data_IF_705823046885
#
_entry.id   IF_705823046885
#
_cell.length_a   1.000
_cell.length_b   1.000
_cell.length_c   1.000
_cell.angle_alpha   90.00
_cell.angle_beta   90.00
_cell.angle_gamma   90.00
#
_symmetry.space_group_name_H-M   'P 1'
#
loop_
_entity.id
_entity.type
_entity.pdbx_description
1 polymer ?
#
# COMPACT_ATOMS: atom_id res chain seq x y z
N UNK A 1 11.42 -8.96 27.76
CA UNK A 1 10.80 -9.82 26.67
C UNK A 1 10.61 -9.89 25.21
N UNK A 2 11.01 -10.47 24.47
CA UNK A 2 10.94 -10.43 22.34
C UNK A 2 9.32 -10.58 22.93
N UNK A 3 8.55 -9.54 22.14
CA UNK A 3 7.24 -9.96 21.76
C UNK A 3 7.42 -10.41 20.62
N UNK A 4 6.88 -11.54 20.09
CA UNK A 4 6.93 -12.21 18.90
C UNK A 4 5.45 -11.89 18.39
N UNK A 5 5.11 -11.35 17.36
CA UNK A 5 3.88 -11.07 16.45
C UNK A 5 3.44 -12.75 16.19
N UNK A 6 2.27 -12.87 16.93
CA UNK A 6 1.74 -14.32 16.15
C UNK A 6 0.87 -14.19 15.23
N UNK A 7 0.95 -13.05 14.46
CA UNK A 7 0.18 -12.67 13.32
C UNK A 7 0.33 -13.73 12.39
N UNK A 8 0.19 -14.28 11.28
CA UNK A 8 0.76 -14.85 10.07
C UNK A 8 1.40 -13.55 8.86
N UNK A 9 2.45 -13.94 8.73
CA UNK A 9 2.96 -13.31 7.64
C UNK A 9 2.10 -12.68 6.30
N UNK A 10 1.87 -12.37 5.59
CA UNK A 10 0.93 -11.94 4.62
C UNK A 10 1.72 -11.38 3.20
N UNK A 11 1.59 -12.21 2.23
CA UNK A 11 2.42 -11.81 1.13
C UNK A 11 1.41 -11.06 -0.13
N UNK A 12 2.12 -10.12 -0.61
CA UNK A 12 1.28 -9.38 -1.45
C UNK A 12 2.00 -9.00 -2.66
N UNK A 13 2.45 -9.33 -3.71
CA UNK A 13 3.00 -9.38 -4.88
C UNK A 13 3.24 -8.10 -5.46
N UNK A 14 3.17 -6.97 -5.84
CA UNK A 14 3.01 -5.96 -6.64
C UNK A 14 3.31 -6.30 -8.61
N UNK A 15 2.18 -6.09 -9.13
CA UNK A 15 1.95 -6.05 -10.36
C UNK A 15 2.64 -5.23 -11.18
N UNK A 16 3.07 -3.94 -10.51
CA UNK A 16 3.70 -2.77 -10.52
C UNK A 16 4.79 -2.87 -12.29
N UNK A 17 5.02 -3.74 -12.08
CA UNK A 17 6.18 -4.74 -13.24
C UNK A 17 5.54 -5.28 -14.40
N UNK A 18 4.32 -5.81 -14.12
CA UNK A 18 3.79 -7.04 -15.02
C UNK A 18 3.32 -6.17 -16.45
N UNK A 19 3.62 -6.96 -17.40
CA UNK A 19 3.25 -6.67 -18.68
C UNK A 19 1.21 -6.15 -18.56
N UNK A 20 1.29 -4.94 -18.75
CA UNK A 20 -0.16 -4.52 -18.20
C UNK A 20 -1.27 -4.83 -19.79
N UNK A 21 -0.64 -5.26 -20.77
CA UNK A 21 -1.56 -6.31 -21.64
C UNK A 21 -2.34 -7.61 -20.98
N UNK A 22 -1.58 -8.17 -20.00
CA UNK A 22 -2.20 -9.14 -19.20
C UNK A 22 -1.85 -9.41 -17.55
N UNK A 23 -2.46 -7.91 -17.26
CA UNK A 23 -2.96 -8.09 -15.76
C UNK A 23 -3.67 -8.98 -15.32
N UNK A 24 -4.51 -9.49 -15.99
CA UNK A 24 -5.53 -10.53 -15.58
C UNK A 24 -5.01 -11.67 -15.31
N UNK A 25 -4.52 -12.12 -15.95
CA UNK A 25 -3.83 -13.33 -16.30
C UNK A 25 -2.62 -13.42 -15.61
N UNK A 26 -1.80 -12.46 -14.88
CA UNK A 26 -0.76 -12.46 -13.94
C UNK A 26 -1.36 -12.23 -12.86
N UNK A 27 -2.69 -11.67 -12.51
CA UNK A 27 -3.05 -11.52 -11.18
C UNK A 27 -3.51 -13.05 -10.69
N UNK A 28 -4.61 -13.72 -11.15
CA UNK A 28 -4.55 -14.92 -11.57
C UNK A 28 -3.77 -15.87 -10.86
N UNK A 29 -2.29 -16.18 -11.80
CA UNK A 29 -1.45 -16.46 -11.34
C UNK A 29 -0.88 -16.13 -9.86
N UNK A 30 -0.79 -14.85 -9.51
CA UNK A 30 -0.40 -14.96 -8.09
C UNK A 30 -1.43 -15.44 -7.74
N UNK A 31 -2.55 -15.60 -7.24
CA UNK A 31 -3.56 -15.85 -5.93
C UNK A 31 -3.44 -16.90 -6.52
N UNK A 32 -3.62 -17.61 -7.07
CA UNK A 32 -3.26 -19.32 -7.51
C UNK A 32 -2.42 -20.05 -6.95
N UNK A 33 -0.87 -19.44 -6.78
CA UNK A 33 0.25 -19.23 -6.28
C UNK A 33 0.11 -19.05 -4.94
N UNK A 34 -0.51 -18.56 -4.42
CA UNK A 34 -0.84 -18.61 -2.93
C UNK A 34 -0.82 -17.34 -2.49
N UNK A 35 -0.86 -16.15 -3.13
CA UNK A 35 -0.78 -14.56 -2.48
C UNK A 35 -1.95 -14.64 -1.92
N UNK A 36 -1.74 -13.84 -0.95
CA UNK A 36 -2.92 -12.97 -0.02
C UNK A 36 -3.77 -12.23 -0.33
N UNK A 37 -2.85 -11.21 -1.51
CA UNK A 37 -3.42 -10.31 -1.52
C UNK A 37 -2.85 -8.99 -3.04
N UNK A 38 -3.38 -8.74 -3.72
CA UNK A 38 -2.76 -8.37 -5.06
C UNK A 38 -2.51 -6.54 -4.63
N UNK A 39 -0.89 -6.24 -4.50
CA UNK A 39 -0.70 -4.85 -4.41
C UNK A 39 -0.38 -4.18 -5.73
N UNK A 40 -1.45 -2.96 -6.00
CA UNK A 40 -1.29 -2.02 -6.64
C UNK A 40 -0.72 -0.52 -7.17
N UNK A 41 0.53 -0.14 -7.48
CA UNK A 41 0.90 0.97 -7.06
C UNK A 41 0.35 1.94 -7.94
N UNK A 42 0.03 3.08 -7.54
CA UNK A 42 -1.05 4.02 -8.74
C UNK A 42 -0.20 5.23 -8.57
N UNK A 43 0.39 5.49 -9.30
CA UNK A 43 1.33 7.08 -9.59
C UNK A 43 0.50 8.01 -10.59
N UNK A 44 0.51 9.36 -9.93
CA UNK A 44 -0.46 10.50 -10.68
C UNK A 44 1.03 11.76 -11.31
N UNK A 45 2.74 10.98 -11.67
CA UNK A 45 3.25 12.07 -12.31
C UNK A 45 3.68 13.05 -11.29
N UNK A 46 2.88 13.72 -10.26
CA UNK A 46 3.07 14.78 -9.27
C UNK A 46 3.60 14.26 -8.18
N UNK A 47 3.21 13.11 -7.42
CA UNK A 47 3.62 13.14 -6.06
C UNK A 47 4.96 12.28 -5.96
N UNK A 48 4.99 11.46 -7.40
CA UNK A 48 6.15 11.01 -7.97
C UNK A 48 6.60 11.25 -9.16
N UNK A 49 7.68 11.26 -9.82
CA UNK A 49 7.83 10.87 -11.22
C UNK A 49 7.55 10.15 -11.95
N UNK A 50 6.54 9.61 -11.68
CA UNK A 50 6.37 8.47 -12.96
C UNK A 50 4.20 8.20 -12.90
N UNK A 51 3.71 7.70 -14.34
CA UNK A 51 2.23 7.87 -14.17
C UNK A 51 2.52 6.05 -14.36
N UNK A 52 1.77 5.15 -13.57
CA UNK A 52 0.98 4.10 -13.58
C UNK A 52 -0.39 4.14 -14.81
N UNK A 53 -1.48 3.71 -13.27
CA UNK A 53 -2.83 3.74 -14.30
C UNK A 53 -3.99 4.17 -12.97
N UNK A 54 -5.11 4.82 -13.01
CA UNK A 54 -6.02 4.88 -12.57
C UNK A 54 -7.14 3.57 -11.87
N UNK A 55 -7.97 4.33 -11.19
CA UNK A 55 -9.38 3.53 -11.63
C UNK A 55 -9.88 2.61 -12.28
N UNK A 56 -9.68 2.94 -13.63
CA UNK A 56 -10.44 2.60 -14.98
C UNK A 56 -10.01 1.14 -15.16
N UNK A 57 -8.50 1.17 -14.74
CA UNK A 57 -7.66 0.10 -14.90
C UNK A 57 -7.69 -0.97 -13.75
N UNK A 58 -8.30 -0.91 -12.30
CA UNK A 58 -8.49 -1.02 -11.54
C UNK A 58 -10.25 -1.98 -11.15
N UNK A 59 -11.07 -0.74 -12.12
CA UNK A 59 -12.09 -1.50 -12.17
C UNK A 59 -12.36 -2.60 -13.18
N UNK A 60 -11.46 -2.15 -14.62
CA UNK A 60 -11.86 -3.39 -15.55
C UNK A 60 -10.85 -4.68 -14.74
N UNK A 61 -10.01 -4.79 -13.95
CA UNK A 61 -9.39 -6.16 -13.41
C UNK A 61 -10.17 -6.92 -12.50
N UNK A 62 -10.48 -5.82 -11.47
CA UNK A 62 -11.85 -6.40 -10.74
C UNK A 62 -12.62 -7.25 -11.15
N UNK A 63 -13.02 -7.15 -12.49
CA UNK A 63 -13.96 -8.26 -12.87
C UNK A 63 -13.73 -9.44 -13.55
N UNK A 64 -12.33 -9.75 -13.88
CA UNK A 64 -11.87 -10.63 -14.04
C UNK A 64 -10.82 -11.18 -12.93
N UNK A 65 -11.31 -10.78 -11.38
CA UNK A 65 -10.36 -11.67 -10.04
C UNK A 65 -11.26 -12.09 -9.46
N UNK A 66 -11.03 -13.35 -8.80
CA UNK A 66 -12.25 -13.46 -7.52
C UNK A 66 -13.05 -12.71 -6.86
N UNK A 67 -14.48 -12.81 -6.81
CA UNK A 67 -15.18 -12.05 -5.19
C UNK A 67 -14.03 -11.45 -4.44
N UNK A 68 -13.42 -12.35 -3.61
CA UNK A 68 -12.81 -12.80 -2.49
C UNK A 68 -11.60 -11.67 -2.93
N UNK A 69 -11.06 -11.37 -4.22
CA UNK A 69 -9.60 -10.88 -4.22
C UNK A 69 -9.73 -9.74 -3.56
N UNK A 70 -8.68 -10.01 -2.35
CA UNK A 70 -8.22 -8.14 -2.04
C UNK A 70 -7.03 -7.81 -2.81
N UNK A 71 -7.57 -5.95 -3.20
CA UNK A 71 -6.94 -5.17 -3.52
C UNK A 71 -6.37 -4.30 -3.25
N UNK A 72 -4.98 -4.28 -2.91
CA UNK A 72 -4.30 -3.08 -1.46
C UNK A 72 -3.79 -2.10 -2.66
N UNK A 73 -4.27 -1.23 -2.68
CA UNK A 73 -4.02 -0.24 -3.22
C UNK A 73 -3.14 1.22 -2.95
N UNK A 74 -1.43 1.04 -3.28
CA UNK A 74 -0.84 1.76 -3.07
C UNK A 74 -1.13 3.74 -4.09
N UNK A 75 -1.22 4.75 -2.98
CA UNK A 75 -1.82 5.46 -3.67
C UNK A 75 -0.42 6.52 -3.52
N UNK A 76 0.47 6.51 -4.30
CA UNK A 76 1.74 7.58 -4.64
C UNK A 76 0.68 8.68 -5.43
N UNK A 77 0.02 9.45 -4.81
CA UNK A 77 -0.76 10.53 -5.48
C UNK A 77 -1.12 11.76 -4.49
N UNK A 78 -0.87 13.04 -4.88
CA UNK A 78 -1.59 13.96 -4.52
C UNK A 78 -2.34 14.41 -4.24
N UNK A 79 -3.14 15.24 -3.15
CA UNK A 79 -3.99 15.20 -2.44
C UNK A 79 -5.01 13.66 -2.88
N UNK A 80 -4.61 12.80 -1.76
CA UNK A 80 -5.21 11.39 -2.44
C UNK A 80 -6.35 11.40 -2.15
N UNK A 81 -7.17 12.19 -1.39
CA UNK A 81 -8.94 11.94 -0.77
C UNK A 81 -9.69 12.32 -2.00
N UNK A 82 -9.30 12.78 -3.17
CA UNK A 82 -9.90 12.90 -4.42
C UNK A 82 -10.04 11.83 -5.00
N UNK A 83 -9.31 10.59 -4.94
CA UNK A 83 -9.38 9.00 -5.81
C UNK A 83 -10.34 8.71 -4.44
N UNK A 84 -10.50 8.46 -3.35
CA UNK A 84 -11.37 7.93 -2.47
C UNK A 84 -12.55 6.70 -3.24
N UNK A 85 -13.42 7.52 -3.53
CA UNK A 85 -14.71 7.32 -4.06
C UNK A 85 -14.94 6.61 -5.46
N UNK A 86 -13.83 6.42 -6.49
CA UNK A 86 -13.65 6.34 -7.82
C UNK A 86 -12.81 4.62 -7.24
N UNK A 87 -11.65 5.00 -6.53
CA UNK A 87 -11.39 3.83 -6.42
C UNK A 87 -12.07 2.86 -5.27
N UNK A 88 -12.86 3.10 -4.20
CA UNK A 88 -13.74 1.97 -3.89
C UNK A 88 -14.91 1.50 -5.00
N UNK A 89 -15.01 2.40 -6.05
CA UNK A 89 -16.34 1.85 -6.67
C UNK A 89 -15.53 1.45 -7.79
N UNK A 90 -13.70 1.39 -7.90
CA UNK A 90 -13.57 0.48 -9.01
C UNK A 90 -13.15 -1.34 -8.42
N UNK A 91 -13.51 -1.22 -7.12
CA UNK A 91 -13.26 -2.86 -6.19
C UNK A 91 -12.19 -2.67 -5.40
N UNK A 92 -11.42 -1.80 -5.24
CA UNK A 92 -10.51 -1.18 -3.91
C UNK A 92 -10.75 -2.10 -2.87
N UNK A 93 -10.16 -2.49 -1.91
CA UNK A 93 -10.50 -3.10 -0.58
C UNK A 93 -9.40 -2.52 -0.13
N UNK A 94 -8.39 -2.28 -0.35
CA UNK A 94 -7.58 -1.07 1.04
C UNK A 94 -7.41 -0.13 0.00
N UNK A 95 -6.90 1.44 0.74
CA UNK A 95 -6.36 2.40 -0.24
C UNK A 95 -4.96 2.68 1.43
N UNK A 96 -3.96 2.71 0.53
CA UNK A 96 -2.97 3.34 1.39
C UNK A 96 -2.33 4.06 1.14
N UNK A 97 -2.23 5.73 1.44
CA UNK A 97 -2.26 7.09 1.00
C UNK A 97 -0.40 7.48 1.93
N UNK A 98 0.06 8.34 1.37
CA UNK A 98 1.48 8.87 2.08
C UNK A 98 0.99 9.70 2.71
N UNK A 99 1.59 9.88 3.83
CA UNK A 99 1.82 10.84 4.98
C UNK A 99 2.41 12.54 4.42
N UNK A 100 3.38 12.20 3.63
CA UNK A 100 3.55 13.58 2.65
C UNK A 100 2.34 13.79 1.70
N UNK A 101 1.20 13.12 0.90
CA UNK A 101 0.95 13.82 -0.23
C UNK A 101 -0.41 14.64 0.52
N UNK A 102 -0.30 14.65 1.91
CA UNK A 102 -1.80 15.65 2.12
C UNK A 102 -1.39 16.58 3.24
N UNK A 103 -2.51 17.44 3.05
CA UNK A 103 -2.49 18.33 4.09
C UNK A 103 -3.08 18.11 5.42
N UNK A 104 -3.52 17.20 5.66
CA UNK A 104 -4.29 16.97 6.69
C UNK A 104 -4.91 15.48 6.32
N UNK A 105 -4.49 14.47 7.38
CA UNK A 105 -3.90 12.94 7.33
C UNK A 105 -5.50 12.43 7.80
N UNK A 106 -5.67 12.68 9.06
CA UNK A 106 -6.88 12.38 9.20
C UNK A 106 -8.05 12.61 8.61
N UNK A 107 -8.51 13.67 7.68
CA UNK A 107 -9.65 13.83 6.88
C UNK A 107 -9.17 12.72 5.77
N UNK A 108 -8.04 12.41 5.21
CA UNK A 108 -8.01 11.49 4.69
C UNK A 108 -8.37 9.85 5.44
N UNK A 109 -7.69 9.42 6.38
CA UNK A 109 -8.61 8.33 6.79
C UNK A 109 -9.71 8.11 7.03
N UNK A 110 -10.44 9.49 7.67
CA UNK A 110 -12.00 9.01 7.93
C UNK A 110 -12.61 9.06 6.56
N UNK A 111 -12.02 9.73 5.34
CA UNK A 111 -12.86 9.47 4.08
C UNK A 111 -12.32 8.09 3.22
N UNK A 112 -11.64 7.81 3.76
CA UNK A 112 -11.27 6.56 3.25
C UNK A 112 -12.59 5.19 3.62
N UNK A 113 -11.96 5.90 5.40
CA UNK A 113 -13.26 4.84 6.20
C UNK A 113 -14.42 4.64 5.99
N UNK A 114 -15.27 6.15 5.33
CA UNK A 114 -16.94 6.41 5.43
C UNK A 114 -16.97 5.56 4.07
N UNK A 115 -16.10 5.59 2.95
CA UNK A 115 -15.90 4.98 1.95
C UNK A 115 -16.00 3.18 1.86
N UNK A 116 -16.16 2.73 3.08
CA UNK A 116 -16.07 1.04 3.30
C UNK A 116 -14.15 0.82 3.31
N UNK A 117 -13.77 1.03 2.81
CA UNK A 117 -12.07 0.17 2.83
C UNK A 117 -10.98 0.34 3.65
N UNK A 118 -10.16 -0.45 3.84
CA UNK A 118 -9.55 -0.69 4.97
C UNK A 118 -8.41 0.84 4.86
N UNK A 119 -7.54 1.30 5.90
CA UNK A 119 -7.34 2.15 5.83
C UNK A 119 -6.20 1.79 5.90
N UNK A 120 -4.58 1.86 5.18
CA UNK A 120 -2.95 2.47 4.78
C UNK A 120 -2.47 3.93 5.12
N UNK A 121 -1.41 3.57 6.02
CA UNK A 121 -0.65 4.91 5.80
C UNK A 121 0.75 4.62 5.89
N UNK A 122 1.24 5.38 4.55
CA UNK A 122 2.64 5.31 3.82
C UNK A 122 3.13 6.29 4.80
N UNK A 123 4.72 6.12 4.60
CA UNK A 123 5.86 7.10 4.36
C UNK A 123 6.89 6.79 3.77
N UNK A 124 7.72 7.65 3.25
CA UNK A 124 8.86 7.62 2.81
C UNK A 124 10.03 7.11 3.58
N UNK A 125 11.08 7.05 3.01
CA UNK A 125 12.48 5.88 3.51
C UNK A 125 13.09 7.36 4.60
N UNK A 126 12.96 8.69 3.99
CA UNK A 126 13.35 9.52 4.85
C UNK A 126 12.40 10.40 6.15
N UNK A 127 11.45 9.57 6.09
CA UNK A 127 9.90 10.89 7.18
C UNK A 127 10.16 9.83 8.19
N UNK A 128 10.60 10.12 9.28
CA UNK A 128 11.01 9.07 10.71
C UNK A 128 9.79 8.51 10.97
N UNK A 129 9.85 7.29 11.40
CA UNK A 129 8.64 6.45 11.89
C UNK A 129 8.09 6.99 13.33
N UNK A 130 8.26 7.89 13.93
CA UNK A 130 7.67 8.27 14.80
C UNK A 130 6.73 9.57 14.49
N UNK A 131 6.35 9.39 13.20
CA UNK A 131 5.47 10.71 12.74
C UNK A 131 4.44 10.07 12.35
N UNK A 132 4.01 8.57 12.42
CA UNK A 132 3.07 8.15 12.32
C UNK A 132 2.36 7.92 13.65
N UNK A 133 2.75 8.19 14.44
CA UNK A 133 2.43 7.42 16.03
C UNK A 133 1.09 8.19 16.50
N UNK A 134 0.67 9.19 15.98
CA UNK A 134 -0.55 10.06 15.86
C UNK A 134 -1.56 9.24 15.32
N UNK A 135 -1.23 8.39 14.36
CA UNK A 135 -2.62 8.03 13.73
C UNK A 135 -2.60 6.35 14.04
N UNK A 136 -1.77 5.77 14.64
CA UNK A 136 -1.72 4.36 14.81
C UNK A 136 -3.36 3.55 14.85
N UNK A 137 -3.65 4.01 16.03
CA UNK A 137 -5.08 3.64 16.39
C UNK A 137 -6.60 4.34 15.44
N UNK A 138 -5.77 4.97 14.56
CA UNK A 138 -7.19 5.11 13.30
C UNK A 138 -6.97 4.52 12.23
N UNK A 139 -5.67 3.80 11.80
CA UNK A 139 -5.36 3.09 10.98
C UNK A 139 -5.28 1.40 10.92
N UNK A 140 -5.74 0.94 9.45
CA UNK A 140 -5.65 -0.44 9.67
C UNK A 140 -4.02 -1.25 9.50
N UNK A 141 -3.10 -0.77 8.83
CA UNK A 141 -1.74 -1.08 8.33
C UNK A 141 -0.93 0.76 7.85
N UNK A 142 0.56 0.34 8.17
CA UNK A 142 1.96 0.95 8.33
C UNK A 142 2.21 0.47 7.13
N UNK A 143 2.80 1.21 6.19
CA UNK A 143 3.35 1.04 5.22
C UNK A 143 4.83 1.95 5.19
N UNK A 144 5.89 1.24 5.60
CA UNK A 144 7.50 1.57 5.59
C UNK A 144 7.87 1.56 4.08
N UNK A 145 7.89 2.25 3.52
CA UNK A 145 8.51 2.68 2.04
C UNK A 145 10.18 2.16 2.57
N UNK A 146 10.44 1.12 1.72
CA UNK A 146 12.10 0.86 2.02
C UNK A 146 13.44 1.24 0.40
N UNK A 147 12.74 1.99 -0.27
CA UNK A 147 13.30 2.69 -1.20
C UNK A 147 12.11 4.31 -1.58
N UNK A 148 12.62 5.15 -2.55
CA UNK A 148 12.37 6.00 -3.47
C UNK A 148 10.89 6.02 -3.71
N UNK A 149 9.95 6.24 -3.40
CA UNK A 149 8.50 5.78 -4.24
C UNK A 149 8.65 6.23 -5.44
N UNK A 150 8.26 5.58 -6.12
CA UNK A 150 7.72 5.46 -8.21
C UNK A 150 8.39 4.73 -9.14
N UNK A 151 9.31 3.89 -8.47
CA UNK A 151 9.74 2.92 -9.50
C UNK A 151 10.42 1.72 -8.78
N UNK A 152 10.09 0.17 -9.64
CA UNK A 152 10.39 -1.08 -9.38
C UNK A 152 11.81 -1.18 -9.53
N UNK A 153 12.39 -2.43 -8.92
CA UNK A 153 13.69 -2.71 -9.57
C UNK A 153 14.61 -2.10 -8.72
N UNK A 154 14.46 -1.10 -7.51
CA UNK A 154 15.29 -0.48 -6.96
C UNK A 154 15.78 -1.28 -5.81
N UNK A 155 17.19 -1.41 -5.29
CA UNK A 155 17.82 -1.59 -4.40
C UNK A 155 17.32 -2.05 -3.11
N UNK A 156 17.32 -2.77 -2.28
CA UNK A 156 16.77 -2.25 -0.80
C UNK A 156 17.76 -1.51 0.41
N UNK A 157 16.98 -0.29 1.14
CA UNK A 157 17.69 0.36 1.62
C UNK A 157 18.26 0.19 2.76
N UNK A 158 19.70 -0.51 3.43
CA UNK A 158 19.29 -1.33 4.32
C UNK A 158 19.26 -0.16 5.98
N UNK A 159 19.08 1.01 5.60
CA UNK A 159 18.98 1.57 6.80
C UNK A 159 16.98 1.02 7.24
N UNK A 160 16.76 0.97 6.28
CA UNK A 160 15.33 0.58 6.31
C UNK A 160 15.04 -0.47 7.61
N UNK A 161 15.99 -1.58 7.78
CA UNK A 161 16.14 -2.70 8.89
C UNK A 161 16.24 -2.53 10.23
N UNK A 162 16.87 -0.84 10.21
CA UNK A 162 17.26 -0.15 11.91
C UNK A 162 15.42 0.58 12.19
N UNK A 163 14.59 0.75 10.89
CA UNK A 163 13.45 1.33 11.49
C UNK A 163 12.73 0.05 12.03
N UNK A 164 12.49 -0.98 11.01
CA UNK A 164 11.96 -1.87 11.56
C UNK A 164 12.13 -2.21 13.56
N UNK A 165 12.92 -2.31 13.54
CA UNK A 165 13.92 -2.63 15.24
C UNK A 165 12.93 -1.54 16.06
N UNK A 166 12.58 -0.50 16.04
CA UNK A 166 12.28 0.66 16.29
C UNK A 166 10.50 0.82 16.91
N UNK A 167 9.92 0.07 15.68
CA UNK A 167 8.64 -0.18 15.14
C UNK A 167 8.25 -1.25 16.27
N UNK A 168 8.61 -2.45 16.35
CA UNK A 168 8.64 -3.36 16.65
C UNK A 168 9.10 -3.40 18.34
N UNK A 169 9.36 -2.75 18.68
CA UNK A 169 9.95 -2.05 20.03
C UNK A 169 8.55 -1.46 20.67
N UNK A 170 8.08 -0.23 20.26
CA UNK A 170 7.16 0.26 20.23
C UNK A 170 5.85 -0.07 20.17
N UNK A 171 5.03 -0.67 19.81
CA UNK A 171 3.95 -1.08 18.85
C UNK A 171 3.47 -2.47 19.61
N UNK A 172 2.76 -2.56 19.91
CA UNK A 172 1.51 -3.51 20.44
C UNK A 172 0.71 -3.95 19.55
N UNK A 173 0.83 -5.07 19.02
CA UNK A 173 0.08 -5.53 17.84
C UNK A 173 -0.51 -4.20 16.20
N UNK A 174 0.52 -4.14 15.83
CA UNK A 174 -0.01 -3.45 14.23
C UNK A 174 0.33 -4.29 13.19
N UNK A 175 -0.05 -4.02 12.12
CA UNK A 175 0.22 -4.71 10.66
C UNK A 175 1.35 -3.98 9.94
N UNK A 176 2.33 -4.54 10.02
CA UNK A 176 3.87 -3.73 9.41
C UNK A 176 3.34 -3.98 7.98
N UNK A 177 3.46 -3.30 7.31
CA UNK A 177 3.68 -3.97 5.27
C UNK A 177 5.47 -3.10 4.80
N UNK A 178 6.06 -3.91 4.77
CA UNK A 178 7.18 -4.01 4.21
C UNK A 178 7.47 -3.84 2.65
N UNK A 179 7.55 -3.10 1.80
CA UNK A 179 7.79 -2.78 0.24
C UNK A 179 9.04 -3.61 -0.33
N UNK A 180 9.30 -4.57 -0.24
CA UNK A 180 10.37 -5.59 -0.67
C UNK A 180 10.52 -5.59 -2.25
N UNK A 181 11.54 -4.84 -2.67
CA UNK A 181 11.60 -4.58 -4.10
C UNK A 181 12.58 -5.58 -5.28
N UNK A 182 12.10 -6.27 -5.68
CA UNK A 182 13.41 -7.16 -6.13
C UNK A 182 13.92 -6.57 -7.89
N UNK A 183 14.80 -6.70 -7.99
CA UNK A 183 15.74 -6.05 -9.22
C UNK A 183 14.81 -7.13 -10.59
#
# INVERSE_FOLDING_TARGET
MTHICSKPILIGPSILNADLSKLAVVCDHLLNSGADYLHLDVMDGHFVPNITFGHPVVASLKKHLPSKAFLDLHMMVSNPEKWVENMKAAGASQYTFHLESTGNAMHCIHKIREADMKVGLGIKPKTPVTEVLPYVDSVDMILIMTVEPGFGGQNLWQICYQRLSIFVKGMQMWILKLMVVSP
#
